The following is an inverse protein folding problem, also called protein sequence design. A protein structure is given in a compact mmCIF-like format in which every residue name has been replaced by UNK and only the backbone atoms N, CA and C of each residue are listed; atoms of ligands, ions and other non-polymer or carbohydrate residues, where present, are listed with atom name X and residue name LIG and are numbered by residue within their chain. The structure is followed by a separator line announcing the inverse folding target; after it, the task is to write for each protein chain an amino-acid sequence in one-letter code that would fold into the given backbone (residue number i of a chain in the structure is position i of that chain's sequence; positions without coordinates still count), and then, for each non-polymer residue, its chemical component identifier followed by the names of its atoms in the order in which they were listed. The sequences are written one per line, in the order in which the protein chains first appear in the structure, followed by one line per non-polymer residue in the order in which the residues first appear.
data_IF_677758638760
#
_entry.id   IF_677758638760
#
_cell.length_a   1.000
_cell.length_b   1.000
_cell.length_c   1.000
_cell.angle_alpha   90.00
_cell.angle_beta   90.00
_cell.angle_gamma   90.00
#
_symmetry.space_group_name_H-M   'P 1'
#
loop_
_entity.id
_entity.type
_entity.pdbx_description
1 polymer ?
#
# COMPACT_ATOMS: atom_id res chain seq x y z
N UNK A 1 -38.23 25.33 -6.64
CA UNK A 1 -38.06 24.06 -7.13
C UNK A 1 -36.69 22.63 -6.48
N UNK A 2 -37.46 22.11 -5.57
CA UNK A 2 -36.32 21.17 -4.47
C UNK A 2 -36.39 20.07 -5.52
N UNK A 3 -35.40 19.84 -5.45
CA UNK A 3 -35.01 18.16 -6.00
C UNK A 3 -35.48 17.31 -5.37
N UNK A 4 -36.11 16.28 -6.10
CA UNK A 4 -36.49 15.39 -5.26
C UNK A 4 -35.30 14.36 -4.58
N UNK A 5 -35.52 14.03 -3.15
CA UNK A 5 -34.77 13.44 -2.43
C UNK A 5 -33.74 12.42 -3.43
N UNK A 6 -34.76 11.38 -3.57
CA UNK A 6 -34.11 10.54 -4.36
C UNK A 6 -33.33 10.63 -5.69
N UNK A 7 -32.77 11.81 -6.78
CA UNK A 7 -32.07 12.70 -7.14
C UNK A 7 -30.57 13.04 -6.31
N UNK A 8 -30.85 14.08 -5.21
CA UNK A 8 -29.87 14.05 -4.80
C UNK A 8 -29.01 12.88 -3.94
N UNK A 9 -29.43 11.85 -3.47
CA UNK A 9 -28.92 10.36 -3.53
C UNK A 9 -28.37 9.97 -4.40
N UNK A 10 -28.47 9.70 -5.17
CA UNK A 10 -27.96 9.34 -6.57
C UNK A 10 -26.97 10.12 -7.18
N UNK A 11 -26.70 11.22 -6.98
CA UNK A 11 -25.73 12.52 -7.56
C UNK A 11 -24.51 12.08 -6.50
N UNK A 12 -25.01 12.42 -5.24
CA UNK A 12 -23.98 11.80 -4.26
C UNK A 12 -22.86 10.78 -4.34
N UNK A 13 -23.66 9.54 -4.63
CA UNK A 13 -23.14 8.62 -4.98
C UNK A 13 -22.30 8.59 -5.63
N UNK A 14 -22.77 8.89 -7.09
CA UNK A 14 -21.83 8.86 -8.12
C UNK A 14 -20.42 9.87 -7.93
N UNK A 15 -20.67 10.84 -7.10
CA UNK A 15 -20.15 12.14 -7.17
C UNK A 15 -18.67 11.58 -6.43
N UNK A 16 -18.69 10.94 -5.32
CA UNK A 16 -18.89 10.20 -4.37
C UNK A 16 -17.59 8.76 -5.02
N UNK A 17 -18.27 8.20 -5.16
CA UNK A 17 -17.75 7.08 -6.08
C UNK A 17 -16.54 7.34 -7.35
N UNK A 18 -16.98 7.98 -7.88
CA UNK A 18 -16.11 8.44 -9.02
C UNK A 18 -14.70 9.51 -8.47
N UNK A 19 -15.00 10.43 -7.14
CA UNK A 19 -13.71 10.81 -6.87
C UNK A 19 -13.14 9.83 -5.88
N UNK A 20 -13.53 8.64 -4.93
CA UNK A 20 -12.72 7.74 -4.51
C UNK A 20 -12.10 6.63 -5.54
N UNK A 21 -12.51 6.69 -7.18
CA UNK A 21 -11.70 5.91 -7.83
C UNK A 21 -10.81 6.59 -8.77
N UNK A 22 -10.95 7.67 -8.50
CA UNK A 22 -9.93 8.62 -9.02
C UNK A 22 -8.51 9.06 -8.22
N UNK A 23 -8.94 9.16 -6.58
CA UNK A 23 -7.73 9.04 -5.86
C UNK A 23 -7.21 7.62 -6.30
N UNK A 24 -7.67 6.01 -5.83
CA UNK A 24 -7.41 4.91 -6.10
C UNK A 24 -6.12 4.84 -7.57
N UNK A 25 -6.81 5.19 -8.53
CA UNK A 25 -6.20 5.86 -9.92
C UNK A 25 -4.71 6.20 -9.74
N UNK A 26 -4.85 7.43 -9.44
CA UNK A 26 -3.75 8.26 -8.36
C UNK A 26 -2.50 7.47 -7.86
N UNK A 27 -2.94 6.91 -6.74
CA UNK A 27 -2.21 6.04 -6.12
C UNK A 27 -1.31 5.03 -6.75
N UNK A 28 -2.01 4.23 -7.64
CA UNK A 28 -1.62 3.17 -8.36
C UNK A 28 -0.53 4.16 -9.04
N UNK A 29 -0.66 5.04 -10.06
CA UNK A 29 -0.16 5.68 -10.93
C UNK A 29 1.01 6.28 -10.25
N UNK A 30 1.02 6.45 -8.88
CA UNK A 30 2.27 6.81 -8.09
C UNK A 30 2.97 5.93 -7.74
N UNK A 31 2.26 4.78 -7.56
CA UNK A 31 3.14 3.44 -7.17
C UNK A 31 3.61 2.84 -8.40
N UNK A 32 3.67 3.05 -9.54
CA UNK A 32 4.24 2.57 -10.47
C UNK A 32 5.42 3.58 -11.10
N UNK A 33 5.10 4.78 -10.66
CA UNK A 33 6.24 5.79 -11.04
C UNK A 33 7.29 6.01 -9.90
N UNK A 34 6.87 6.06 -8.44
CA UNK A 34 7.48 5.34 -7.08
C UNK A 34 8.76 4.25 -7.62
N UNK A 35 8.32 2.63 -8.03
CA UNK A 35 8.84 1.58 -8.51
C UNK A 35 9.96 2.20 -9.99
N UNK A 36 9.56 2.67 -10.81
CA UNK A 36 10.38 3.15 -11.65
C UNK A 36 11.42 4.07 -11.33
N UNK A 37 11.28 4.98 -10.47
CA UNK A 37 12.28 6.04 -9.72
C UNK A 37 13.70 5.59 -9.16
N UNK A 38 12.65 4.54 -7.98
CA UNK A 38 13.68 3.52 -7.45
C UNK A 38 14.42 2.59 -7.93
N UNK A 39 14.16 1.74 -9.30
CA UNK A 39 14.52 1.04 -10.36
C UNK A 39 14.49 -0.66 -9.86
N UNK A 40 13.17 -0.49 -8.84
CA UNK A 40 13.17 -1.69 -7.96
C UNK A 40 12.90 -3.10 -8.19
N UNK A 41 12.66 -3.16 -9.84
CA UNK A 41 12.07 -3.84 -11.15
C UNK A 41 10.24 -3.90 -10.95
N UNK A 42 9.52 -5.13 -11.76
CA UNK A 42 8.24 -5.04 -11.25
C UNK A 42 7.92 -6.62 -10.65
N UNK A 43 7.01 -6.26 -9.80
CA UNK A 43 6.91 -7.75 -8.99
C UNK A 43 5.63 -8.45 -9.19
N UNK A 44 4.90 -9.56 -8.48
CA UNK A 44 3.63 -9.67 -8.75
C UNK A 44 2.46 -9.37 -8.05
N UNK A 45 3.11 -8.13 -6.95
CA UNK A 45 1.94 -7.11 -6.73
C UNK A 45 1.49 -6.17 -7.61
N UNK A 46 2.37 -5.95 -8.00
CA UNK A 46 2.33 -4.43 -9.24
C UNK A 46 0.98 -5.06 -10.12
N UNK A 47 1.16 -6.62 -10.12
CA UNK A 47 0.07 -7.11 -11.48
C UNK A 47 -0.80 -7.52 -11.14
N UNK A 48 -1.19 -7.54 -9.86
CA UNK A 48 -2.38 -7.75 -9.30
C UNK A 48 -3.08 -6.79 -8.55
N UNK A 49 -2.78 -5.39 -8.68
CA UNK A 49 -3.32 -4.17 -8.20
C UNK A 49 -3.70 -3.67 -9.60
N UNK A 50 -3.37 -3.95 -10.64
CA UNK A 50 -3.21 -3.38 -11.51
C UNK A 50 -4.68 -4.14 -12.15
N UNK A 51 -4.63 -5.57 -12.14
CA UNK A 51 -6.11 -6.50 -11.90
C UNK A 51 -6.98 -5.63 -11.25
N UNK A 52 -7.05 -5.73 -10.05
CA UNK A 52 -7.75 -5.09 -8.90
C UNK A 52 -8.95 -3.78 -10.23
N UNK A 53 -7.69 -3.00 -10.27
CA UNK A 53 -7.84 -1.43 -10.07
C UNK A 53 -8.77 -1.67 -11.66
N UNK A 54 -8.52 -2.36 -13.00
CA UNK A 54 -8.83 -2.85 -14.40
C UNK A 54 -10.19 -2.98 -13.75
N UNK A 55 -10.69 -3.73 -12.86
CA UNK A 55 -11.75 -4.58 -12.69
C UNK A 55 -12.86 -3.66 -12.03
N UNK A 56 -12.21 -3.01 -11.02
CA UNK A 56 -12.99 -1.68 -10.28
C UNK A 56 -13.62 -0.97 -11.40
N UNK A 57 -12.66 -0.13 -12.47
CA UNK A 57 -13.21 0.28 -13.45
C UNK A 57 -14.55 -0.02 -13.77
N UNK A 58 -13.98 -1.31 -14.40
CA UNK A 58 -14.91 -2.16 -15.17
C UNK A 58 -15.98 -1.84 -14.51
N UNK A 59 -16.31 -2.50 -12.88
CA UNK A 59 -17.71 -2.68 -12.28
C UNK A 59 -18.05 -1.02 -12.37
N UNK A 60 -17.52 -0.19 -12.24
CA UNK A 60 -17.72 1.21 -11.57
C UNK A 60 -18.54 2.13 -13.14
N UNK A 61 -18.07 1.85 -14.08
CA UNK A 61 -18.37 1.65 -15.69
C UNK A 61 -20.02 1.58 -15.86
N UNK A 62 -20.01 -0.54 -15.59
CA UNK A 62 -20.97 -1.03 -15.32
C UNK A 62 -22.21 -0.61 -14.56
N UNK A 63 -22.01 0.02 -13.23
CA UNK A 63 -22.88 0.48 -12.87
C UNK A 63 -23.50 2.13 -13.18
N UNK A 64 -22.51 2.66 -13.32
CA UNK A 64 -23.23 3.73 -13.64
C UNK A 64 -23.90 3.97 -15.08
N UNK A 65 -23.72 3.11 -15.88
CA UNK A 65 -24.62 2.53 -16.86
C UNK A 65 -26.23 2.36 -16.12
N UNK A 66 -25.86 1.52 -15.67
CA UNK A 66 -27.25 1.24 -14.74
C UNK A 66 -27.43 2.51 -13.97
N UNK A 67 -26.99 3.12 -13.30
CA UNK A 67 -27.74 4.53 -12.68
C UNK A 67 -27.74 5.44 -13.55
N UNK A 68 -27.95 5.82 -14.54
CA UNK A 68 -28.30 6.36 -15.79
C UNK A 68 -30.00 6.34 -16.57
N UNK A 69 -29.56 4.95 -16.20
CA UNK A 69 -30.83 4.26 -17.19
C UNK A 69 -32.13 4.50 -15.72
N UNK A 70 -31.94 3.87 -14.92
CA UNK A 70 -32.49 4.61 -13.57
C UNK A 70 -31.57 5.59 -12.21
N UNK A 71 -32.16 6.75 -12.17
CA UNK A 71 -32.04 7.51 -11.60
C UNK A 71 -31.90 7.45 -9.85
N UNK A 72 -32.97 6.60 -9.61
CA UNK A 72 -33.39 5.85 -8.18
C UNK A 72 -32.32 5.39 -7.63
N UNK A 73 -31.54 4.78 -8.52
CA UNK A 73 -29.76 4.32 -7.69
C UNK A 73 -30.37 2.93 -7.48
N UNK A 74 -31.80 2.13 -7.16
CA UNK A 74 -32.88 1.25 -6.82
C UNK A 74 -33.06 1.19 -5.54
N UNK A 75 -33.40 2.60 -5.31
CA UNK A 75 -34.19 2.60 -3.70
C UNK A 75 -35.44 2.08 -3.91
N UNK A 76 -36.15 1.78 -2.83
CA UNK A 76 -37.34 1.32 -2.60
C UNK A 76 -37.48 -0.08 -3.43
N UNK A 77 -36.36 -0.49 -4.36
CA UNK A 77 -36.77 -1.91 -4.71
C UNK A 77 -36.94 -3.30 -3.95
N UNK A 78 -37.97 -3.74 -4.02
CA UNK A 78 -38.09 -4.66 -3.31
C UNK A 78 -38.28 -6.15 -4.22
N UNK A 79 -37.92 -6.87 -4.39
CA UNK A 79 -37.36 -8.28 -5.54
C UNK A 79 -38.70 -9.58 -5.04
N UNK A 80 -38.92 -9.14 -4.32
CA UNK A 80 -40.03 -10.06 -3.62
C UNK A 80 -41.37 -9.92 -3.31
N UNK A 81 -41.88 -8.56 -4.00
CA UNK A 81 -43.01 -7.61 -4.09
C UNK A 81 -43.43 -7.88 -5.43
N UNK A 82 -44.85 -8.79 -5.76
CA UNK A 82 -45.28 -9.13 -6.54
C UNK A 82 -45.78 -8.07 -7.29
N UNK A 83 -46.25 -7.09 -6.87
CA UNK A 83 -47.02 -5.59 -6.82
C UNK A 83 -45.97 -4.43 -7.64
N UNK A 84 -44.68 -4.72 -7.92
CA UNK A 84 -43.30 -3.66 -7.65
C UNK A 84 -43.02 -3.53 -9.39
N UNK A 85 -43.14 -2.46 -9.62
CA UNK A 85 -43.09 -2.53 -10.99
C UNK A 85 -41.45 -2.44 -11.30
N UNK A 86 -41.24 -3.69 -12.01
CA UNK A 86 -39.92 -4.38 -12.18
C UNK A 86 -39.58 -3.55 -13.82
N UNK A 87 -40.21 -3.32 -15.04
CA UNK A 87 -39.62 -2.99 -15.56
C UNK A 87 -38.58 -1.57 -15.93
N UNK A 88 -39.53 -0.53 -14.67
CA UNK A 88 -38.25 0.54 -14.85
C UNK A 88 -36.60 0.26 -14.30
N UNK A 89 -36.54 -1.03 -13.33
CA UNK A 89 -35.49 -0.75 -12.56
C UNK A 89 -34.75 -2.44 -13.86
N UNK A 90 -35.19 -2.87 -14.70
CA UNK A 90 -34.02 -3.86 -15.38
C UNK A 90 -32.90 -3.72 -15.22
N UNK A 91 -32.95 -2.65 -16.13
CA UNK A 91 -31.42 -2.09 -15.95
C UNK A 91 -30.29 -2.18 -15.00
N UNK A 92 -31.08 -1.77 -14.05
CA UNK A 92 -29.91 -1.31 -13.13
C UNK A 92 -29.83 -2.72 -12.70
N UNK A 93 -31.11 -3.30 -12.23
CA UNK A 93 -30.89 -5.00 -11.49
C UNK A 93 -29.69 -5.51 -12.38
N UNK A 94 -29.51 -5.60 -13.40
CA UNK A 94 -29.06 -6.45 -14.32
C UNK A 94 -26.96 -6.11 -14.07
N UNK A 95 -27.27 -4.82 -14.10
CA UNK A 95 -25.75 -3.94 -14.09
C UNK A 95 -25.50 -4.28 -12.21
N UNK A 96 -26.42 -4.12 -11.02
CA UNK A 96 -25.98 -4.07 -9.97
C UNK A 96 -25.25 -5.67 -9.72
N UNK A 97 -26.42 -6.99 -10.17
CA UNK A 97 -26.09 -8.07 -10.01
C UNK A 97 -24.41 -8.14 -10.92
N UNK A 98 -24.20 -7.48 -11.99
CA UNK A 98 -22.81 -8.16 -12.50
C UNK A 98 -21.93 -7.61 -11.78
N UNK A 99 -21.63 -5.87 -10.89
CA UNK A 99 -21.29 -5.83 -10.43
C UNK A 99 -20.37 -6.19 -9.06
N UNK A 100 -21.82 -6.71 -8.35
CA UNK A 100 -21.97 -7.51 -7.31
C UNK A 100 -20.76 -8.92 -7.76
N UNK A 101 -20.71 -9.80 -8.56
CA UNK A 101 -20.21 -10.45 -8.79
C UNK A 101 -18.32 -10.26 -9.43
N UNK A 102 -18.21 -8.88 -10.14
CA UNK A 102 -17.00 -8.14 -10.10
C UNK A 102 -16.82 -8.21 -8.85
N UNK A 103 -17.22 -7.70 -7.91
CA UNK A 103 -17.06 -7.25 -6.58
C UNK A 103 -15.75 -8.68 -5.72
N UNK A 104 -15.99 -9.33 -5.83
CA UNK A 104 -15.66 -10.37 -5.17
C UNK A 104 -14.13 -10.61 -5.73
N UNK A 105 -14.15 -10.37 -7.09
CA UNK A 105 -12.97 -10.64 -7.74
C UNK A 105 -11.77 -9.30 -7.65
N UNK A 106 -12.20 -8.11 -7.60
CA UNK A 106 -11.88 -6.69 -7.04
C UNK A 106 -10.74 -6.84 -5.90
N UNK A 107 -12.05 -7.25 -4.78
CA UNK A 107 -11.56 -7.66 -3.41
C UNK A 107 -10.44 -8.66 -3.33
N UNK A 108 -10.68 -9.75 -3.88
CA UNK A 108 -9.78 -10.56 -3.94
C UNK A 108 -8.47 -10.41 -4.79
N UNK A 109 -7.97 -9.45 -6.37
CA UNK A 109 -6.83 -9.00 -6.48
C UNK A 109 -6.34 -7.84 -5.64
N UNK A 110 -7.21 -7.06 -4.84
CA UNK A 110 -6.25 -6.11 -3.67
C UNK A 110 -6.04 -7.41 -2.95
N UNK A 111 -6.06 -8.08 -2.07
CA UNK A 111 -6.03 -8.47 -1.05
C UNK A 111 -4.73 -9.80 -1.08
N UNK A 112 -4.85 -10.22 -2.60
CA UNK A 112 -3.66 -10.93 -2.91
C UNK A 112 -2.56 -9.82 -3.37
N UNK A 113 -2.45 -8.44 -3.76
CA UNK A 113 -1.40 -8.16 -4.37
C UNK A 113 -0.67 -7.86 -2.29
N UNK A 114 -2.09 -7.79 -1.67
CA UNK A 114 -1.23 -6.80 -0.11
C UNK A 114 -0.37 -7.96 0.26
N UNK A 115 -1.16 -9.53 0.11
CA UNK A 115 -0.21 -10.43 0.60
C UNK A 115 1.05 -10.88 -0.14
N UNK A 116 1.34 -10.63 -1.26
CA UNK A 116 2.37 -10.98 -2.22
C UNK A 116 3.54 -9.90 -1.89
N UNK A 117 3.04 -8.45 -1.58
CA UNK A 117 3.62 -7.18 -1.34
C UNK A 117 4.24 -7.24 0.32
N UNK A 118 3.48 -7.87 1.61
CA UNK A 118 4.11 -8.61 2.73
C UNK A 118 4.87 -9.77 2.58
N UNK A 119 5.29 -10.25 1.70
CA UNK A 119 5.96 -11.51 1.21
C UNK A 119 7.41 -10.80 1.11
N UNK A 120 7.23 -9.92 0.10
CA UNK A 120 8.16 -9.33 -0.26
C UNK A 120 9.08 -8.25 0.89
N UNK A 121 8.61 -7.75 1.82
CA UNK A 121 8.87 -7.00 2.92
C UNK A 121 9.47 -7.75 3.98
N UNK A 122 8.92 -9.07 4.44
CA UNK A 122 9.44 -9.83 5.19
C UNK A 122 9.41 -11.51 4.47
N UNK A 123 10.87 -11.53 3.84
CA UNK A 123 11.51 -13.00 3.58
C UNK A 123 11.67 -13.54 4.80
N UNK A 124 10.94 -14.12 5.17
CA UNK A 124 11.11 -15.47 6.09
C UNK A 124 9.91 -16.42 6.36
N UNK A 125 11.08 -17.48 6.32
CA UNK A 125 10.46 -19.33 5.94
C UNK A 125 9.02 -19.15 6.81
N UNK A 126 8.79 -19.30 7.79
CA UNK A 126 7.49 -19.22 8.45
C UNK A 126 6.53 -18.64 7.97
N UNK A 127 6.67 -17.36 7.84
CA UNK A 127 5.95 -16.32 7.16
C UNK A 127 5.30 -16.88 5.56
N UNK A 128 6.33 -17.40 5.01
CA UNK A 128 5.83 -17.78 3.56
C UNK A 128 4.44 -18.77 3.51
N UNK A 129 4.57 -20.15 4.69
CA UNK A 129 3.57 -21.36 4.85
C UNK A 129 1.99 -20.39 5.31
N UNK A 130 2.19 -19.03 6.56
CA UNK A 130 1.01 -18.15 6.98
C UNK A 130 0.44 -17.61 5.74
N UNK A 131 1.42 -17.12 4.52
CA UNK A 131 0.70 -15.96 3.42
C UNK A 131 0.19 -17.18 2.65
N UNK A 132 0.72 -18.82 2.52
CA UNK A 132 -0.34 -19.04 1.31
C UNK A 132 -1.65 -20.11 2.02
N UNK A 133 -1.41 -20.01 3.51
CA UNK A 133 -2.41 -20.49 4.03
C UNK A 133 -3.49 -19.53 4.02
N UNK A 134 -3.49 -17.99 4.52
CA UNK A 134 -3.85 -16.85 4.07
C UNK A 134 -4.50 -16.61 2.23
N UNK A 135 -3.61 -16.59 1.61
CA UNK A 135 -4.50 -16.85 -0.14
C UNK A 135 -4.99 -17.86 -0.44
N UNK A 136 -5.17 -18.92 0.22
CA UNK A 136 -6.24 -20.29 0.29
C UNK A 136 -7.01 -19.86 0.66
N UNK A 137 -7.35 -19.39 1.95
CA UNK A 137 -8.71 -18.21 2.96
C UNK A 137 -9.42 -17.56 1.57
N UNK A 138 -8.69 -16.78 1.13
CA UNK A 138 -8.93 -15.84 0.38
C UNK A 138 -9.27 -16.26 -0.90
N UNK A 139 -8.89 -17.24 -1.77
CA UNK A 139 -8.98 -17.85 -2.55
C UNK A 139 -10.72 -18.41 -2.71
N UNK A 140 -11.25 -19.50 -1.43
CA UNK A 140 -12.30 -19.78 -0.72
C UNK A 140 -13.11 -18.94 -0.85
N UNK A 141 -12.49 -17.79 0.30
CA UNK A 141 -14.35 -16.46 0.12
C UNK A 141 -14.84 -16.32 -0.63
N UNK A 142 -13.36 -15.98 -2.40
CA UNK A 142 -13.99 -15.62 -2.89
C UNK A 142 -14.70 -16.78 -4.29
N UNK A 143 -14.23 -17.75 -4.29
CA UNK A 143 -15.00 -19.15 -4.76
C UNK A 143 -16.53 -19.05 -4.86
N UNK A 144 -16.59 -18.96 -3.03
CA UNK A 144 -17.70 -18.85 -2.09
C UNK A 144 -18.53 -18.07 -2.69
N UNK A 145 -18.25 -16.86 -2.37
CA UNK A 145 -19.26 -15.92 -2.77
C UNK A 145 -19.29 -15.22 -4.50
N UNK A 146 -18.58 -15.72 -4.88
CA UNK A 146 -18.63 -15.47 -6.73
C UNK A 146 -19.72 -16.47 -7.01
N UNK A 147 -19.41 -18.34 -6.60
CA UNK A 147 -20.70 -19.23 -6.97
C UNK A 147 -22.14 -18.48 -6.39
N UNK A 148 -22.20 -18.29 -4.97
CA UNK A 148 -23.51 -17.93 -4.17
C UNK A 148 -24.07 -16.66 -4.52
N UNK A 149 -23.61 -16.04 -5.39
CA UNK A 149 -24.02 -14.12 -6.19
C UNK A 149 -24.53 -14.83 -7.41
N UNK A 150 -24.08 -16.41 -8.04
CA UNK A 150 -24.68 -16.27 -9.49
C UNK A 150 -25.50 -17.27 -9.04
N UNK A 151 -25.57 -17.92 -8.11
CA UNK A 151 -27.12 -18.94 -7.64
C UNK A 151 -27.86 -18.32 -6.88
N UNK A 152 -27.89 -17.05 -6.63
CA UNK A 152 -28.75 -15.78 -5.87
C UNK A 152 -30.14 -16.21 -6.08
N UNK A 153 -30.03 -16.15 -7.47
CA UNK A 153 -31.76 -16.57 -7.91
C UNK A 153 -31.47 -17.48 -9.16
N UNK A 154 -32.81 -18.35 -9.00
CA UNK A 154 -32.76 -19.54 -9.99
C UNK A 154 -34.25 -19.88 -10.71
N UNK A 155 -34.26 -19.19 -11.66
CA UNK A 155 -33.58 -18.88 -13.02
C UNK A 155 -32.84 -17.65 -12.57
N UNK A 156 -31.76 -17.14 -13.07
CA UNK A 156 -31.26 -15.77 -12.88
C UNK A 156 -32.14 -14.27 -13.09
N UNK A 157 -33.15 -14.52 -14.61
CA UNK A 157 -33.81 -13.57 -15.11
C UNK A 157 -35.00 -13.18 -13.40
N UNK A 158 -35.39 -14.12 -12.47
CA UNK A 158 -36.12 -13.99 -11.22
C UNK A 158 -35.51 -12.49 -10.59
N UNK A 159 -33.84 -12.37 -10.67
CA UNK A 159 -33.45 -11.41 -10.22
C UNK A 159 -34.24 -10.12 -10.79
N UNK A 160 -34.09 -9.80 -11.68
CA UNK A 160 -34.38 -8.51 -13.16
C UNK A 160 -36.52 -8.36 -12.85
N UNK A 161 -36.99 -9.45 -13.18
CA UNK A 161 -37.97 -9.53 -13.63
C UNK A 161 -39.39 -9.56 -12.22
N UNK A 162 -38.51 -10.02 -10.79
CA UNK A 162 -39.25 -10.18 -10.19
C UNK A 162 -40.42 -11.59 -9.88
N UNK A 163 -41.28 -11.76 -9.16
CA UNK A 163 -41.63 -13.02 -8.79
C UNK A 163 -42.32 -13.53 -9.99
N UNK A 164 -42.69 -12.95 -11.15
CA UNK A 164 -43.62 -13.01 -12.25
C UNK A 164 -42.36 -14.27 -13.31
N UNK A 165 -40.96 -14.15 -13.25
CA UNK A 165 -40.63 -14.88 -13.96
C UNK A 165 -40.38 -16.23 -13.12
N UNK A 166 -41.37 -16.56 -11.87
CA UNK A 166 -41.26 -18.22 -11.47
C UNK A 166 -39.97 -18.23 -10.51
N UNK A 167 -39.21 -19.96 -10.00
CA UNK A 167 -38.39 -19.85 -9.28
C UNK A 167 -38.18 -19.23 -7.57
N UNK A 168 -37.36 -19.38 -7.59
CA UNK A 168 -36.92 -18.88 -5.96
C UNK A 168 -35.33 -18.30 -5.73
N UNK A 169 -35.60 -16.95 -4.91
CA UNK A 169 -34.41 -16.27 -4.61
C UNK A 169 -34.33 -16.79 -3.11
N UNK A 170 -32.58 -17.03 -2.49
CA UNK A 170 -32.35 -17.05 -0.83
C UNK A 170 -32.34 -15.28 -0.69
N UNK A 171 -32.37 -15.32 0.73
CA UNK A 171 -32.45 -14.20 1.35
C UNK A 171 -31.57 -13.10 1.08
N UNK A 172 -31.13 -12.24 0.17
CA UNK A 172 -30.19 -11.70 -0.03
C UNK A 172 -29.18 -10.43 0.39
N UNK A 173 -30.01 -10.14 1.86
CA UNK A 173 -29.86 -9.53 3.10
C UNK A 173 -28.75 -10.29 3.99
N UNK A 174 -29.30 -11.71 4.45
CA UNK A 174 -28.85 -12.31 5.30
C UNK A 174 -26.89 -13.06 4.54
N UNK A 175 -27.05 -13.04 3.34
CA UNK A 175 -26.47 -13.66 2.66
C UNK A 175 -24.95 -12.27 2.42
N UNK A 176 -25.46 -11.12 2.33
CA UNK A 176 -24.96 -9.71 2.43
C UNK A 176 -24.14 -9.69 4.03
N UNK A 177 -24.70 -9.90 4.59
CA UNK A 177 -24.42 -10.00 6.18
C UNK A 177 -23.29 -10.91 6.96
N UNK A 178 -23.49 -11.89 5.96
CA UNK A 178 -22.88 -13.50 6.18
C UNK A 178 -21.18 -13.04 5.43
N UNK A 179 -21.51 -12.60 4.14
CA UNK A 179 -20.44 -13.02 3.32
C UNK A 179 -19.55 -11.28 3.98
N UNK A 180 -19.84 -10.65 4.02
CA UNK A 180 -19.53 -9.30 4.83
C UNK A 180 -18.64 -9.29 6.11
N UNK A 181 -19.37 -10.51 7.32
CA UNK A 181 -18.94 -10.77 8.64
C UNK A 181 -17.39 -11.53 8.15
N UNK A 182 -17.29 -12.74 7.01
CA UNK A 182 -16.01 -13.68 6.99
C UNK A 182 -15.15 -12.26 6.26
N UNK A 183 -15.57 -11.74 5.14
CA UNK A 183 -14.88 -10.77 4.39
C UNK A 183 -13.92 -9.68 5.78
N UNK A 184 -14.53 -9.32 6.72
CA UNK A 184 -13.84 -8.40 7.98
C UNK A 184 -12.79 -9.11 9.04
N UNK A 185 -13.23 -10.87 9.17
CA UNK A 185 -12.28 -11.41 9.62
C UNK A 185 -11.42 -11.53 8.84
N UNK A 186 -11.31 -12.27 7.70
CA UNK A 186 -10.47 -12.44 6.51
C UNK A 186 -9.01 -10.80 6.32
N UNK A 187 -9.88 -9.43 6.55
CA UNK A 187 -9.27 -8.22 6.71
C UNK A 187 -8.15 -8.05 8.17
N UNK A 188 -9.09 -8.56 9.26
CA UNK A 188 -8.22 -8.18 10.33
C UNK A 188 -7.07 -9.39 10.83
N UNK A 189 -7.61 -10.81 9.74
CA UNK A 189 -6.25 -11.84 10.37
C UNK A 189 -5.16 -10.91 8.83
N UNK A 190 -5.39 -10.27 7.88
CA UNK A 190 -4.15 -10.06 7.01
C UNK A 190 -3.70 -8.67 8.10
N UNK A 191 -4.14 -7.88 8.50
CA UNK A 191 -3.56 -6.99 9.23
C UNK A 191 -2.67 -7.05 10.73
N UNK A 192 -3.15 -8.81 11.16
CA UNK A 192 -2.93 -9.12 12.00
C UNK A 192 -1.22 -9.76 11.68
N UNK A 193 -1.50 -10.52 10.32
CA UNK A 193 -0.38 -11.55 10.40
C UNK A 193 1.16 -10.97 10.22
N UNK A 194 1.57 -9.08 9.59
CA UNK A 194 2.87 -8.61 9.63
C UNK A 194 3.14 -8.31 11.40
N UNK A 195 2.29 -7.78 11.90
CA UNK A 195 2.51 -7.29 13.16
C UNK A 195 3.27 -8.90 14.02
N UNK A 196 2.69 -9.99 14.30
CA UNK A 196 3.41 -11.16 14.34
C UNK A 196 4.53 -11.02 14.27
N UNK A 197 5.03 -11.22 13.03
CA UNK A 197 6.60 -11.03 12.79
C UNK A 197 7.77 -10.06 13.33
N UNK A 198 6.73 -8.78 13.34
CA UNK A 198 7.58 -7.69 13.53
C UNK A 198 7.70 -7.47 15.32
N UNK A 199 6.97 -8.00 16.41
CA UNK A 199 7.04 -8.48 17.51
C UNK A 199 8.44 -9.16 17.87
N UNK A 200 8.37 -10.57 17.18
CA UNK A 200 9.88 -11.40 16.67
C UNK A 200 10.92 -10.93 16.46
N UNK A 201 10.24 -9.85 15.75
CA UNK A 201 12.24 -9.81 14.42
C UNK A 201 12.40 -7.79 15.28
N UNK A 202 14.32 -8.62 15.77
CA UNK A 202 14.61 -6.68 15.96
C UNK A 202 14.44 -5.81 14.66
N UNK A 203 13.23 -5.41 14.37
CA UNK A 203 13.72 -4.54 13.50
C UNK A 203 13.90 -2.96 13.36
N UNK A 204 14.48 -2.13 12.65
CA UNK A 204 15.19 -1.10 12.46
C UNK A 204 13.62 -0.07 12.93
N UNK A 205 14.17 1.07 13.51
CA UNK A 205 13.06 2.41 13.64
C UNK A 205 12.43 2.91 12.68
N UNK A 206 12.94 2.68 11.54
CA UNK A 206 12.54 2.93 10.04
C UNK A 206 11.04 1.64 9.62
N UNK A 207 12.00 0.19 9.78
CA UNK A 207 10.67 -0.82 9.82
C UNK A 207 9.42 -0.63 10.44
N UNK A 208 9.25 -0.01 11.81
CA UNK A 208 8.70 0.21 13.05
C UNK A 208 7.72 0.90 12.39
N UNK A 209 8.13 2.29 11.78
CA UNK A 209 7.32 3.07 11.45
C UNK A 209 6.54 2.68 10.00
N UNK A 210 6.87 2.05 9.30
CA UNK A 210 6.02 1.64 8.02
C UNK A 210 4.88 0.72 8.67
N UNK A 211 5.30 -0.82 9.54
CA UNK A 211 4.03 -1.43 9.97
C UNK A 211 3.44 -0.62 11.04
N UNK A 212 3.05 0.39 11.84
CA UNK A 212 2.51 1.48 12.60
C UNK A 212 1.47 1.99 11.34
N UNK A 213 2.34 2.33 9.75
CA UNK A 213 1.43 3.39 9.27
C UNK A 213 0.25 2.19 8.45
N UNK A 214 0.93 1.23 8.34
CA UNK A 214 0.24 -0.19 7.43
C UNK A 214 -0.75 -0.17 8.67
N UNK A 215 -0.65 -0.59 9.42
CA UNK A 215 -1.39 -1.08 10.57
C UNK A 215 -2.68 -0.10 11.05
N UNK A 216 -2.62 1.47 10.72
CA UNK A 216 -3.68 2.76 10.93
C UNK A 216 -4.50 2.58 9.64
N UNK A 217 -3.78 2.33 8.33
CA UNK A 217 -4.31 2.56 7.34
C UNK A 217 -5.38 0.82 6.77
N UNK A 218 -4.55 -0.15 7.37
CA UNK A 218 -5.45 -1.32 7.74
C UNK A 218 -6.66 -1.28 8.39
N UNK A 219 -6.70 -0.84 9.30
CA UNK A 219 -7.53 -0.61 10.81
C UNK A 219 -8.99 0.25 9.97
N UNK A 220 -8.37 1.12 9.28
CA UNK A 220 -9.42 2.17 8.42
C UNK A 220 -10.36 1.29 7.40
N UNK A 221 -9.28 0.25 6.60
CA UNK A 221 -10.56 -0.31 5.51
C UNK A 221 -10.69 -1.10 6.17
N UNK A 222 -10.91 -1.60 7.51
CA UNK A 222 -11.93 -2.67 8.24
C UNK A 222 -13.13 -1.70 8.87
N UNK A 223 -12.80 -0.75 9.20
CA UNK A 223 -13.97 0.01 9.41
C UNK A 223 -14.79 0.77 8.55
N UNK A 224 -14.53 0.81 6.90
CA UNK A 224 -15.35 1.11 6.24
C UNK A 224 -16.00 -0.36 5.36
N UNK A 225 -15.66 -1.67 5.63
CA UNK A 225 -16.39 -2.53 5.72
C UNK A 225 -17.20 -2.46 6.31
N UNK A 226 -16.97 -2.42 7.90
CA UNK A 226 -17.86 -2.36 8.99
C UNK A 226 -18.90 -1.41 8.53
N UNK A 227 -19.20 -0.28 8.08
CA UNK A 227 -19.94 0.41 7.99
C UNK A 227 -21.02 0.11 6.57
N UNK A 228 -19.87 -0.25 5.58
CA UNK A 228 -20.45 -0.86 3.79
C UNK A 228 -21.24 -2.27 4.76
N UNK A 229 -21.20 -3.37 5.65
CA UNK A 229 -21.82 -4.18 6.08
C UNK A 229 -23.09 -3.58 7.07
N UNK A 230 -22.95 -2.83 7.60
CA UNK A 230 -24.53 -2.37 8.43
C UNK A 230 -25.42 -1.44 7.84
N UNK A 231 -24.53 -0.50 6.65
CA UNK A 231 -25.81 0.51 6.03
C UNK A 231 -25.84 -0.34 4.93
N UNK A 232 -25.89 -1.08 4.10
CA UNK A 232 -25.90 -2.18 3.28
C UNK A 232 -26.88 -2.75 3.83
N UNK A 233 -26.64 -3.30 5.14
CA UNK A 233 -28.10 -4.26 5.66
C UNK A 233 -28.90 -3.37 6.24
N UNK A 234 -30.98 -4.27 5.51
CA UNK A 234 -32.08 -3.45 5.37
C UNK A 234 -33.10 -4.23 6.46
N UNK A 235 -33.41 -3.82 7.50
CA UNK A 235 -33.84 -4.28 8.43
C UNK A 235 -35.53 -4.84 8.20
N UNK A 236 -35.96 -5.74 8.39
CA UNK A 236 -37.63 -6.71 7.59
C UNK A 236 -37.07 -6.86 6.38
N UNK A 237 -36.09 -6.82 5.16
CA UNK A 237 -36.30 -6.88 3.74
C UNK A 237 -35.37 -8.10 3.18
N UNK A 238 -35.81 -8.70 2.46
CA UNK A 238 -34.78 -9.68 1.70
C UNK A 238 -33.76 -9.44 1.14
N UNK A 239 -34.44 -7.56 0.97
CA UNK A 239 -33.09 -7.00 -0.28
C UNK A 239 -32.22 -6.27 0.25
N UNK A 240 -30.50 -6.22 0.21
CA UNK A 240 -29.81 -4.99 0.35
C UNK A 240 -30.70 -3.59 0.58
N UNK A 241 -29.94 -2.54 1.08
CA UNK A 241 -30.15 -1.31 1.07
C UNK A 241 -29.26 -0.57 -0.56
N UNK A 242 -29.49 -0.92 -1.57
CA UNK A 242 -28.76 -0.80 -2.85
C UNK A 242 -27.78 0.62 -3.14
N UNK A 243 -28.72 1.61 -2.96
CA UNK A 243 -27.86 2.96 -2.68
C UNK A 243 -26.63 2.88 -2.02
N UNK A 244 -27.20 2.58 -0.60
CA UNK A 244 -26.24 2.66 0.82
C UNK A 244 -25.25 1.65 0.27
N UNK A 245 -25.45 0.25 0.16
CA UNK A 245 -24.42 -0.65 -0.29
C UNK A 245 -23.08 -0.29 -1.40
N UNK A 246 -24.04 0.22 -2.33
CA UNK A 246 -23.13 0.15 -3.49
C UNK A 246 -22.56 1.38 -3.39
N UNK A 247 -22.75 2.43 -2.52
CA UNK A 247 -21.97 3.96 -2.26
C UNK A 247 -20.71 3.27 -1.25
N UNK A 248 -21.00 2.88 0.19
CA UNK A 248 -19.88 2.21 0.61
C UNK A 248 -18.95 0.92 0.24
N UNK A 249 -19.66 0.45 -0.72
CA UNK A 249 -18.50 -0.59 -1.33
C UNK A 249 -17.98 0.17 -2.31
N UNK A 250 -17.99 1.27 -2.71
CA UNK A 250 -16.73 1.93 -3.72
C UNK A 250 -15.94 2.84 -2.95
N UNK A 251 -16.50 3.30 -1.09
CA UNK A 251 -15.75 3.82 -0.64
C UNK A 251 -14.81 2.77 -0.30
N UNK A 252 -15.13 1.82 0.36
CA UNK A 252 -14.85 0.36 0.98
C UNK A 252 -13.45 0.12 -0.04
N UNK A 253 -13.72 -0.52 -1.43
CA UNK A 253 -12.66 -0.44 -2.24
C UNK A 253 -11.41 0.51 -2.58
N UNK A 254 -11.81 1.97 -3.37
CA UNK A 254 -11.21 2.67 -3.37
C UNK A 254 -9.49 2.82 -1.85
N UNK A 255 -10.87 2.59 -0.81
CA UNK A 255 -9.72 2.88 0.57
C UNK A 255 -8.68 1.77 0.47
N UNK A 256 -9.29 0.21 0.24
CA UNK A 256 -8.53 -0.70 0.32
C UNK A 256 -7.39 -0.87 -1.44
N UNK A 257 -7.71 0.19 -2.20
CA UNK A 257 -6.50 0.32 -3.28
C UNK A 257 -5.46 1.30 -2.62
N UNK A 258 -6.41 2.40 -2.17
CA UNK A 258 -5.20 2.88 -1.65
C UNK A 258 -4.45 2.68 -0.71
N UNK A 259 -4.86 2.24 0.38
CA UNK A 259 -4.21 1.25 1.51
C UNK A 259 -2.52 0.01 0.66
N UNK A 260 -3.46 -0.44 -0.19
CA UNK A 260 -2.36 -1.29 -0.86
C UNK A 260 -1.04 -1.03 -1.33
N UNK A 261 -1.30 0.67 -1.67
CA UNK A 261 -0.47 1.42 -2.51
C UNK A 261 0.75 1.82 -1.56
N UNK A 262 0.38 2.63 -0.72
CA UNK A 262 0.93 3.43 0.65
C UNK A 262 2.13 2.95 0.92
N UNK A 263 2.56 1.46 1.09
CA UNK A 263 3.74 0.98 1.51
C UNK A 263 4.76 1.32 0.27
N UNK A 264 4.27 1.27 -0.62
CA UNK A 264 5.20 1.71 -2.25
C UNK A 264 5.29 2.97 -2.12
N UNK A 265 4.43 3.90 -1.76
CA UNK A 265 4.96 5.13 -1.69
C UNK A 265 5.82 5.89 -0.85
N UNK A 266 6.53 5.39 0.26
CA UNK A 266 7.01 5.29 1.35
C UNK A 266 8.52 7.11 0.73
N UNK A 267 8.96 5.78 -0.14
CA UNK A 267 10.61 6.65 -0.94
C UNK A 267 10.00 8.24 -0.84
N UNK A 268 8.44 8.19 -1.98
CA UNK A 268 8.01 9.56 -2.41
C UNK A 268 8.14 10.85 -1.27
N UNK A 269 7.39 10.03 -0.24
CA UNK A 269 7.15 10.58 0.72
C UNK A 269 8.37 11.31 1.31
N UNK A 270 9.13 10.62 1.57
CA UNK A 270 10.64 11.02 2.12
C UNK A 270 11.29 12.10 1.22
N UNK A 271 11.27 11.73 0.24
CA UNK A 271 11.64 13.16 -0.91
C UNK A 271 10.90 14.26 -0.63
N UNK A 272 9.59 14.17 -1.09
CA UNK A 272 8.68 15.36 -0.62
C UNK A 272 9.04 16.35 0.59
N UNK A 273 9.03 15.50 1.73
CA UNK A 273 9.03 16.10 3.04
C UNK A 273 10.57 16.81 3.25
N UNK A 274 11.81 16.16 2.68
CA UNK A 274 13.14 16.73 2.54
C UNK A 274 12.92 17.88 1.51
N UNK A 275 12.63 18.37 0.47
CA UNK A 275 12.33 19.05 -0.55
C UNK A 275 11.31 19.93 0.55
N UNK A 276 10.44 19.89 0.78
CA UNK A 276 9.33 21.02 1.07
C UNK A 276 10.02 21.79 2.28
N UNK A 277 11.12 20.60 3.48
CA UNK A 277 11.92 21.29 4.83
C UNK A 277 13.05 22.27 4.09
N UNK A 278 13.34 22.07 2.92
CA UNK A 278 14.71 22.47 2.42
C UNK A 278 13.81 24.13 2.11
N UNK A 279 12.88 23.72 1.18
CA UNK A 279 12.05 25.22 0.60
C UNK A 279 11.72 25.88 1.65
N UNK A 280 10.99 25.18 2.89
CA UNK A 280 10.83 26.30 4.28
C UNK A 280 11.60 26.99 4.87
N UNK A 281 13.48 26.25 4.71
CA UNK A 281 14.13 27.06 5.41
C UNK A 281 15.05 27.68 4.39
N UNK A 282 14.28 27.80 2.78
CA UNK A 282 14.98 28.95 2.12
C UNK A 282 14.38 30.11 2.20
N UNK A 283 12.56 30.14 2.28
CA UNK A 283 11.59 31.24 2.28
C UNK A 283 11.33 31.66 3.57
N UNK A 284 11.99 31.26 4.81
CA UNK A 284 11.52 31.49 6.32
C UNK A 284 12.77 32.22 7.09
N UNK A 285 13.77 32.70 6.19
CA UNK A 285 15.15 33.34 6.84
C UNK A 285 14.62 35.10 6.46
N UNK A 286 14.16 35.69 7.67
CA UNK A 286 14.15 37.17 7.76
C UNK A 286 15.74 37.56 7.89
N UNK A 287 16.75 38.04 7.04
CA UNK A 287 17.92 38.04 7.52
C UNK A 287 17.94 39.16 8.20
N UNK A 288 18.21 39.07 9.71
CA UNK A 288 18.55 40.08 10.66
C UNK A 288 20.07 40.18 10.76
N UNK A 289 20.18 40.97 9.53
CA UNK A 289 21.91 41.25 9.53
C UNK A 289 21.62 42.47 10.40
N UNK A 290 21.65 43.30 11.53
CA UNK A 290 21.57 43.97 12.17
C UNK A 290 23.43 44.33 12.50
N UNK A 291 23.98 44.64 11.29
CA UNK A 291 25.41 45.25 11.84
C UNK A 291 25.93 46.03 12.96
N UNK A 292 26.89 45.64 13.27
CA UNK A 292 27.90 45.98 14.48
C UNK A 292 28.79 46.99 13.95
N UNK A 293 28.65 48.38 13.51
CA UNK A 293 30.31 48.91 13.18
C UNK A 293 30.86 49.51 14.14
N UNK A 294 31.76 48.99 14.34
CA UNK A 294 32.95 49.81 15.24
C UNK A 294 34.22 49.70 14.81
N UNK A 295 34.24 51.33 14.13
CA UNK A 295 35.90 51.79 14.13
C UNK A 295 36.88 51.57 14.75
N UNK A 296 37.88 51.39 14.90
CA UNK A 296 39.18 51.19 15.56
C UNK A 296 40.41 50.77 15.33
N UNK A 297 41.32 51.87 14.62
CA UNK A 297 42.67 51.62 14.26
C UNK A 297 43.57 51.48 15.52
N UNK A 298 44.26 50.78 14.94
CA UNK A 298 45.86 50.38 15.23
C UNK A 298 47.09 49.48 14.82
N UNK A 299 47.90 49.89 14.00
CA UNK A 299 49.00 49.08 14.11
C UNK A 299 49.72 47.90 15.36
N UNK A 300 50.14 46.78 14.25
CA UNK A 300 51.07 46.03 15.38
C UNK A 300 51.60 44.85 14.24
N UNK A 301 52.60 44.48 14.13
CA UNK A 301 53.53 43.70 13.74
C UNK A 301 53.29 42.12 14.60
N UNK A 302 53.20 41.25 14.03
CA UNK A 302 54.62 40.28 14.06
C UNK A 302 53.64 38.83 13.57
N UNK A 303 54.59 38.03 13.26
CA UNK A 303 55.13 36.52 13.49
C UNK A 303 54.05 35.41 12.57
N UNK A 304 54.74 34.66 12.09
CA UNK A 304 54.53 33.29 11.21
C UNK A 304 53.75 32.36 12.50
N UNK A 305 52.50 31.99 12.77
CA UNK A 305 52.10 30.59 13.48
C UNK A 305 51.57 29.81 12.43
N UNK A 306 52.07 28.70 11.41
CA UNK A 306 50.80 28.00 10.35
C UNK A 306 51.05 26.49 11.03
N UNK A 307 49.75 26.88 11.49
CA UNK A 307 49.21 25.82 12.81
C UNK A 307 48.22 24.93 11.59
N UNK A 308 48.97 24.15 10.98
CA UNK A 308 48.05 22.87 10.09
C UNK A 308 47.90 21.71 10.72
N UNK A 309 46.48 21.65 11.66
CA UNK A 309 46.00 20.20 12.22
C UNK A 309 46.53 19.55 11.03
N UNK A 310 46.20 18.23 11.86
CA UNK A 310 46.81 16.62 11.16
C UNK A 310 45.63 16.29 9.86
N UNK A 311 45.60 16.15 8.71
CA UNK A 311 45.17 15.98 7.60
C UNK A 311 44.44 14.68 7.77
N UNK A 312 42.93 14.87 7.83
CA UNK A 312 41.90 13.45 8.32
C UNK A 312 41.60 12.86 7.01
N UNK A 313 42.10 11.64 7.14
CA UNK A 313 42.02 10.54 5.46
C UNK A 313 40.23 10.20 5.33
N UNK A 314 39.54 10.88 4.27
CA UNK A 314 38.55 10.76 3.68
C UNK A 314 37.70 9.14 3.67
N UNK A 315 38.62 8.27 2.65
CA UNK A 315 38.39 7.02 2.51
C UNK A 315 40.11 6.92 1.71
N UNK A 316 39.86 5.35 1.56
CA UNK A 316 40.56 4.39 0.75
C UNK A 316 40.21 4.08 -0.65
N UNK A 317 40.31 4.29 -1.62
CA UNK A 317 39.39 3.48 -3.13
C UNK A 317 40.14 2.68 -3.96
N UNK A 318 39.60 1.63 -4.29
CA UNK A 318 40.56 0.69 -4.68
C UNK A 318 40.53 0.55 -6.21
N UNK A 319 41.39 1.34 -6.68
CA UNK A 319 41.39 1.27 -8.43
C UNK A 319 41.62 0.40 -9.28
N UNK A 320 40.88 -0.51 -9.86
CA UNK A 320 40.96 -1.57 -10.32
C UNK A 320 41.23 -0.79 -12.11
N UNK A 321 42.69 -1.16 -12.75
CA UNK A 321 43.24 -0.66 -13.62
C UNK A 321 43.98 -1.89 -14.06
N UNK A 322 43.59 -2.26 -15.42
CA UNK A 322 44.74 -3.95 -15.81
C UNK A 322 45.56 -4.72 -15.10
N UNK A 323 46.12 -4.84 -14.87
CA UNK A 323 46.46 -6.68 -14.60
C UNK A 323 47.09 -6.17 -12.80
N UNK A 324 47.44 -4.64 -12.07
CA UNK A 324 47.77 -4.82 -11.42
C UNK A 324 46.37 -3.90 -10.03
N UNK A 325 47.16 -3.86 -8.68
CA UNK A 325 45.73 -3.43 -7.79
C UNK A 325 46.77 -2.63 -7.25
N UNK A 326 46.53 -0.73 -7.48
CA UNK A 326 47.10 0.16 -7.08
C UNK A 326 46.00 0.71 -5.84
N UNK A 327 46.71 1.29 -4.66
CA UNK A 327 46.17 2.20 -3.32
C UNK A 327 46.21 3.38 -3.53
N UNK A 328 45.43 3.78 -3.45
CA UNK A 328 45.24 5.70 -3.99
C UNK A 328 44.46 6.67 -2.98
N UNK A 329 45.71 7.26 -2.41
CA UNK A 329 44.97 7.95 -1.23
C UNK A 329 44.46 9.58 -1.99
N UNK A 330 43.42 10.16 -1.50
CA UNK A 330 42.72 11.19 -1.81
C UNK A 330 42.44 11.95 -0.61
N UNK A 331 43.04 13.50 -0.71
CA UNK A 331 43.51 14.20 0.17
C UNK A 331 42.57 15.63 -0.66
N UNK A 332 41.79 16.43 0.35
CA UNK A 332 41.23 17.71 -0.41
C UNK A 332 41.84 18.66 -0.26
N UNK A 333 42.04 19.27 -1.84
CA UNK A 333 42.55 20.58 -1.91
C UNK A 333 44.16 20.73 -2.75
N UNK A 334 44.40 19.74 -2.89
CA UNK A 334 45.50 19.82 -4.00
C UNK A 334 45.06 18.91 -5.36
N UNK A 335 45.83 18.93 -6.33
CA UNK A 335 45.70 18.09 -7.70
C UNK A 335 46.77 16.61 -7.48
N UNK A 336 46.95 16.54 -6.26
CA UNK A 336 48.77 15.94 -6.42
C UNK A 336 48.08 14.32 -5.63
N UNK A 337 47.95 13.25 -6.57
CA UNK A 337 48.27 12.05 -6.79
C UNK A 337 49.69 11.20 -5.97
N UNK A 338 49.00 11.06 -4.89
CA UNK A 338 50.48 10.48 -4.01
C UNK A 338 50.47 8.89 -4.19
N UNK A 339 51.15 8.27 -4.92
CA UNK A 339 51.36 6.96 -5.27
C UNK A 339 51.99 6.25 -3.87
N UNK A 340 51.60 5.53 -3.35
CA UNK A 340 52.03 4.44 -2.22
C UNK A 340 53.07 3.81 -2.74
N UNK A 341 54.57 3.41 -2.47
CA UNK A 341 55.17 2.26 -3.08
C UNK A 341 54.63 0.96 -2.44
N UNK A 342 54.58 -0.08 -2.97
CA UNK A 342 53.96 -1.49 -2.88
C UNK A 342 55.03 -2.21 -2.09
N UNK A 343 53.86 -2.74 -0.96
CA UNK A 343 54.81 -3.42 0.09
C UNK A 343 54.27 -4.81 -0.42
N UNK A 344 55.17 -5.24 -1.21
CA UNK A 344 55.44 -7.02 -1.52
C UNK A 344 55.79 -7.67 -0.36
N UNK A 345 54.40 -8.29 0.45
CA UNK A 345 54.98 -9.69 0.91
C UNK A 345 54.89 -10.96 0.60
N UNK A 346 56.21 -11.34 0.33
CA UNK A 346 56.71 -12.44 0.83
C UNK A 346 58.02 -12.78 0.60
N UNK A 347 58.33 -13.86 1.74
CA UNK A 347 59.90 -15.00 1.58
C UNK A 347 60.67 -13.93 2.43
N UNK A 348 60.95 -15.11 3.64
CA UNK A 348 62.44 -15.36 4.19
C UNK A 348 62.74 -14.34 5.30
N UNK A 349 62.61 -14.71 6.52
CA UNK A 349 63.99 -15.20 7.60
C UNK A 349 64.03 -14.54 8.64
N UNK A 350 63.49 -14.62 9.63
CA UNK A 350 64.50 -15.79 10.77
C UNK A 350 64.07 -15.36 12.09
N UNK A 351 63.52 -16.34 12.44
CA UNK A 351 64.27 -16.74 14.08
C UNK A 351 64.74 -15.99 14.96
N UNK A 352 63.64 -15.69 15.98
CA UNK A 352 64.58 -15.94 17.59
C UNK A 352 63.56 -16.49 18.61
N UNK A 353 64.20 -17.68 19.14
CA UNK A 353 63.50 -18.46 20.15
C UNK A 353 64.54 -17.86 21.50
N UNK A 354 64.03 -17.94 22.37
CA UNK A 354 64.47 -17.52 23.76
C UNK A 354 63.37 -17.48 24.95
N UNK A 355 62.83 -18.48 25.69
CA UNK A 355 63.34 -19.12 27.15
C UNK A 355 61.96 -19.42 27.79
N UNK A 356 62.34 -20.50 28.56
CA UNK A 356 61.04 -21.80 28.98
C UNK A 356 60.31 -21.25 30.03
N UNK A 357 59.40 -21.92 30.60
CA UNK A 357 58.49 -21.54 31.73
C UNK A 357 57.35 -23.18 31.40
N UNK A 358 57.59 -23.93 32.76
CA UNK A 358 56.85 -25.07 32.73
C UNK A 358 55.45 -25.11 32.94
N UNK A 359 55.06 -26.32 32.81
CA UNK A 359 53.59 -26.62 33.37
C UNK A 359 52.31 -27.93 32.78
N UNK A 360 52.61 -29.14 33.27
CA UNK A 360 52.26 -30.25 32.90
C UNK A 360 51.10 -29.98 32.96
N UNK A 361 49.53 -31.18 32.57
CA UNK A 361 49.00 -32.16 32.62
C UNK A 361 48.08 -32.18 31.44
N UNK A 362 47.86 -33.71 31.60
CA UNK A 362 47.43 -34.78 30.43
C UNK A 362 45.76 -34.46 29.71
N UNK A 363 45.70 -35.29 28.72
CA UNK A 363 44.63 -35.59 28.36
C UNK A 363 44.52 -36.86 28.20
N UNK A 364 43.60 -37.82 28.75
CA UNK A 364 43.43 -38.96 27.90
C UNK A 364 42.26 -38.61 26.56
#
# INVERSE_FOLDING_TARGET
MGEHPLHAQAKATTTASTLVFALALVSVCLRFYTRRMIKAGWAADDWWILVGLFLTLSAASILLYGVREDPSGGEGINRDDPDFNYHLHVTYLKTSFTAATLYFSVVTSIKISILCMYRRIFPVDGFFIQSQIMGALILVWWLVGSVLTTVSCLPWRRFWEGPSAGGYCFNFNIYWMSMGAVELVIDTLLLILPVRMVLVLQLSRQQKILVVGIFTLGSFVIVTGLVRVILGYNPGSQNVAFPRAELWSAVHIGTAIICACLPTLRPLIKRASTTASSLRRNYGSPSNSRGHNTPGESSGSRTASNNRGPPQVLALKNVKSGRQNDTVLLTRGSSDLVRLPDFESRDSVREVRRGPAMGNVELV
#
